data_IF_922513861491
#
_entry.id   IF_922513861491
#
_cell.length_a   1.000
_cell.length_b   1.000
_cell.length_c   1.000
_cell.angle_alpha   90.00
_cell.angle_beta   90.00
_cell.angle_gamma   90.00
#
_symmetry.space_group_name_H-M   'P 1'
#
loop_
_entity.id
_entity.type
_entity.pdbx_description
1 polymer ?
#
# COMPACT_ATOMS: atom_id res chain seq x y z
N UNK A 1 -1.16 -7.38 -37.63
CA UNK A 1 0.32 -6.58 -37.65
C UNK A 1 -0.06 -6.40 -36.47
N UNK A 2 0.82 -7.52 -35.18
CA UNK A 2 0.76 -6.56 -33.63
C UNK A 2 1.57 -5.69 -33.67
N UNK A 3 1.19 -4.35 -33.45
CA UNK A 3 2.34 -3.55 -32.93
C UNK A 3 2.85 -4.31 -31.07
N UNK A 4 3.99 -4.72 -31.18
CA UNK A 4 4.88 -4.91 -30.61
C UNK A 4 5.18 -3.49 -29.80
N UNK A 5 4.38 -3.31 -28.82
CA UNK A 5 5.48 -2.50 -28.02
C UNK A 5 5.87 -2.92 -26.60
N UNK A 6 7.03 -2.44 -27.04
CA UNK A 6 7.91 -2.62 -26.11
C UNK A 6 8.73 -2.24 -24.99
N UNK A 7 7.79 -2.37 -24.08
CA UNK A 7 8.39 -1.87 -22.82
C UNK A 7 9.67 -1.85 -22.02
N UNK A 8 10.14 -1.21 -21.59
CA UNK A 8 11.34 -1.53 -21.27
C UNK A 8 10.88 -2.29 -19.73
N UNK A 9 11.15 -3.19 -19.92
CA UNK A 9 11.18 -4.40 -18.56
C UNK A 9 12.26 -3.96 -17.61
N UNK A 10 12.23 -4.04 -16.18
CA UNK A 10 12.97 -3.81 -15.14
C UNK A 10 12.69 -5.25 -14.34
N UNK A 11 13.82 -5.00 -13.45
CA UNK A 11 13.79 -6.39 -12.25
C UNK A 11 13.02 -5.70 -11.06
N UNK A 12 13.23 -6.92 -10.42
CA UNK A 12 12.63 -6.58 -9.00
C UNK A 12 13.03 -5.44 -8.26
N UNK A 13 13.99 -5.78 -8.33
CA UNK A 13 15.17 -4.80 -7.35
C UNK A 13 14.94 -3.24 -7.78
N UNK A 14 14.53 -2.94 -9.00
CA UNK A 14 14.12 -1.80 -9.51
C UNK A 14 12.84 -1.33 -9.16
N UNK A 15 12.09 -2.18 -9.45
CA UNK A 15 10.70 -2.57 -8.90
C UNK A 15 10.98 -1.39 -7.37
N UNK A 16 11.48 -2.03 -6.51
CA UNK A 16 11.57 -1.43 -5.18
C UNK A 16 12.28 -0.38 -5.46
N UNK A 17 12.95 0.05 -5.88
CA UNK A 17 13.39 1.39 -5.98
C UNK A 17 12.13 2.59 -6.33
N UNK A 18 11.42 2.29 -7.37
CA UNK A 18 10.18 2.66 -8.43
C UNK A 18 8.84 3.29 -7.03
N UNK A 19 8.79 2.09 -6.75
CA UNK A 19 7.29 1.87 -5.74
C UNK A 19 8.41 2.55 -4.41
N UNK A 20 9.75 3.10 -4.24
CA UNK A 20 9.67 3.81 -3.16
C UNK A 20 9.96 5.13 -3.42
N UNK A 21 9.82 5.93 -4.90
CA UNK A 21 9.54 7.25 -5.16
C UNK A 21 8.35 7.32 -5.79
N UNK A 22 7.23 6.69 -5.43
CA UNK A 22 5.87 6.87 -5.20
C UNK A 22 5.24 6.08 -6.53
N UNK A 23 5.87 5.45 -7.63
CA UNK A 23 5.51 4.99 -8.42
C UNK A 23 4.78 3.72 -8.46
N UNK A 24 3.70 3.77 -9.80
CA UNK A 24 2.92 2.34 -9.95
C UNK A 24 3.90 1.31 -11.00
N UNK A 25 4.10 0.24 -10.47
CA UNK A 25 4.78 -0.57 -11.44
C UNK A 25 3.35 -1.98 -11.74
N UNK A 26 3.61 -2.79 -12.58
CA UNK A 26 3.09 -4.18 -12.83
C UNK A 26 3.79 -4.89 -13.05
N UNK A 27 3.80 -6.47 -13.65
CA UNK A 27 4.39 -7.31 -14.74
C UNK A 27 3.50 -7.35 -15.82
N UNK A 28 4.26 -7.42 -16.77
CA UNK A 28 3.89 -7.24 -18.20
C UNK A 28 1.94 -7.89 -18.57
N UNK A 29 2.04 -9.21 -17.74
CA UNK A 29 1.00 -9.90 -17.42
C UNK A 29 -0.04 -9.25 -16.81
N UNK A 30 0.25 -7.84 -15.68
CA UNK A 30 -0.74 -7.94 -14.87
C UNK A 30 -0.85 -6.73 -15.56
N UNK A 31 -0.35 -5.84 -16.26
CA UNK A 31 -1.07 -4.47 -17.27
C UNK A 31 -1.90 -5.00 -17.60
N UNK A 32 -1.64 -6.02 -18.73
CA UNK A 32 -3.28 -6.56 -19.75
C UNK A 32 -4.12 -6.26 -18.71
N UNK A 33 -4.18 -7.41 -17.77
CA UNK A 33 -5.10 -7.58 -16.77
C UNK A 33 -5.61 -6.27 -15.88
N UNK A 34 -5.26 -5.38 -15.72
CA UNK A 34 -5.16 -4.38 -15.26
C UNK A 34 -4.66 -4.24 -13.37
N UNK A 35 -3.69 -4.73 -13.05
CA UNK A 35 -3.43 -5.27 -11.29
C UNK A 35 -2.04 -4.19 -11.64
N UNK A 36 -1.76 -3.79 -10.66
CA UNK A 36 -0.88 -2.74 -10.44
C UNK A 36 -0.33 -2.78 -8.85
N UNK A 37 1.30 -2.65 -8.68
CA UNK A 37 1.76 -2.34 -7.21
C UNK A 37 1.76 -1.26 -7.08
N UNK A 38 1.92 -0.75 -5.56
CA UNK A 38 1.76 0.88 -5.24
C UNK A 38 2.66 0.29 -3.54
N UNK A 39 3.31 1.72 -3.52
CA UNK A 39 3.88 1.35 -2.28
C UNK A 39 2.94 2.43 -1.22
N UNK A 40 2.24 2.30 -0.35
CA UNK A 40 1.79 3.22 1.13
C UNK A 40 3.05 3.86 1.55
N UNK A 41 2.80 5.24 1.46
CA UNK A 41 4.13 5.30 2.52
C UNK A 41 3.68 5.57 3.96
N UNK A 42 4.60 5.34 4.81
CA UNK A 42 4.28 5.43 6.50
C UNK A 42 3.62 6.39 6.71
N UNK A 43 3.07 6.42 7.53
CA UNK A 43 1.77 7.78 7.57
C UNK A 43 1.10 8.21 9.01
N UNK A 44 1.26 9.32 9.94
CA UNK A 44 0.52 9.28 10.76
C UNK A 44 -0.86 9.93 10.92
N UNK A 45 -2.22 8.72 11.44
CA UNK A 45 -3.15 9.01 11.40
C UNK A 45 -3.79 9.23 12.48
N UNK A 46 -4.46 10.13 12.86
CA UNK A 46 -5.07 10.71 13.82
C UNK A 46 -6.14 9.34 14.60
N UNK A 47 -6.31 9.23 15.43
CA UNK A 47 -7.10 8.40 15.91
C UNK A 47 -8.72 8.96 16.21
N UNK A 48 -9.61 9.82 15.62
CA UNK A 48 -10.11 10.33 15.50
C UNK A 48 -10.91 10.05 14.08
N UNK A 49 -9.89 9.66 12.99
CA UNK A 49 -10.68 9.20 12.21
C UNK A 49 -10.44 8.00 11.81
N UNK A 50 -9.85 6.86 13.00
CA UNK A 50 -9.47 5.34 12.88
C UNK A 50 -10.68 4.26 13.72
N UNK A 51 -10.53 5.45 14.56
CA UNK A 51 -12.19 5.12 15.47
C UNK A 51 -13.41 5.01 14.75
N UNK A 52 -13.23 6.06 13.96
CA UNK A 52 -14.93 6.23 13.25
C UNK A 52 -14.73 5.11 11.79
N UNK A 53 -13.52 4.70 11.55
CA UNK A 53 -13.83 3.55 10.65
C UNK A 53 -14.43 1.95 10.91
N UNK A 54 -15.62 2.05 9.66
CA UNK A 54 -16.48 0.95 9.75
C UNK A 54 -15.81 -0.36 9.78
N UNK A 55 -14.75 -0.70 9.26
CA UNK A 55 -14.38 -1.90 9.36
C UNK A 55 -13.53 -2.44 10.45
N UNK A 56 -12.85 -1.05 11.44
CA UNK A 56 -11.93 -1.83 12.36
C UNK A 56 -12.86 -2.65 13.49
N UNK A 57 -12.41 -3.87 13.93
CA UNK A 57 -13.28 -4.70 15.01
C UNK A 57 -13.71 -3.86 16.33
N UNK A 58 -14.79 -4.39 16.69
CA UNK A 58 -14.99 -3.34 18.15
C UNK A 58 -13.81 -3.78 19.17
N UNK A 59 -13.37 -5.06 19.11
CA UNK A 59 -12.34 -4.92 20.05
C UNK A 59 -10.80 -3.95 19.99
N UNK A 60 -10.31 -4.05 19.03
CA UNK A 60 -9.41 -3.13 18.30
C UNK A 60 -9.82 -1.59 18.67
N UNK A 61 -10.80 -1.29 18.37
CA UNK A 61 -11.70 0.25 19.43
C UNK A 61 -11.77 0.36 20.64
N UNK A 62 -11.89 -0.49 21.17
CA UNK A 62 -11.72 -0.86 22.71
C UNK A 62 -9.86 -0.76 22.88
N UNK A 63 -9.78 -1.32 22.35
CA UNK A 63 -8.10 -1.76 22.92
C UNK A 63 -7.57 -0.33 22.69
N UNK A 64 -7.87 0.61 21.66
CA UNK A 64 -7.77 2.43 21.01
C UNK A 64 -7.96 3.16 22.32
N UNK A 65 -9.35 3.32 22.55
CA UNK A 65 -10.10 3.70 23.69
C UNK A 65 -9.47 4.04 25.09
N UNK A 66 -8.77 2.45 25.45
CA UNK A 66 -8.71 1.84 26.42
C UNK A 66 -7.09 3.14 26.67
N UNK A 67 -6.45 3.04 25.55
CA UNK A 67 -4.66 3.10 25.25
C UNK A 67 -4.71 4.95 25.49
N UNK A 68 -6.06 5.32 24.99
CA UNK A 68 -6.42 6.99 24.76
C UNK A 68 -6.83 7.85 26.04
N UNK A 69 -7.22 7.15 26.49
CA UNK A 69 -8.40 6.77 27.84
C UNK A 69 -9.50 8.06 27.08
N UNK A 70 -9.60 7.60 25.65
CA UNK A 70 -10.65 8.19 25.17
C UNK A 70 -11.03 9.38 24.47
N UNK A 71 -9.30 9.85 24.86
CA UNK A 71 -9.07 11.66 24.31
C UNK A 71 -9.04 11.44 22.56
N UNK A 72 -8.92 12.25 22.71
CA UNK A 72 -8.36 12.51 20.88
C UNK A 72 -7.29 13.19 20.47
N UNK A 73 -6.87 14.34 21.72
CA UNK A 73 -5.53 15.31 22.26
C UNK A 73 -4.66 14.65 23.04
N UNK A 74 -3.81 15.16 23.39
CA UNK A 74 -3.28 15.28 24.94
C UNK A 74 -3.16 16.72 25.58
N UNK A 75 -3.00 16.44 26.60
CA UNK A 75 -3.41 17.72 27.58
C UNK A 75 -2.61 19.06 27.08
N UNK A 76 -1.46 18.58 26.05
CA UNK A 76 -0.57 19.56 25.58
C UNK A 76 -1.64 20.37 24.14
N UNK A 77 -2.55 19.72 23.97
CA UNK A 77 -3.65 20.12 22.75
C UNK A 77 -2.87 19.36 21.34
N UNK A 78 -1.87 18.65 21.19
CA UNK A 78 -1.39 17.88 20.64
C UNK A 78 -2.12 16.88 20.03
N UNK A 79 -3.24 16.39 19.22
CA UNK A 79 -3.81 15.47 18.00
C UNK A 79 -2.86 14.08 18.70
N UNK A 80 -3.61 13.07 19.19
CA UNK A 80 -3.12 11.48 19.15
C UNK A 80 -3.21 10.68 18.36
N UNK A 81 -1.90 10.90 17.57
CA UNK A 81 -2.07 9.97 16.05
C UNK A 81 -1.32 8.43 16.05
N UNK A 82 -1.83 7.88 15.20
CA UNK A 82 -1.59 5.94 15.03
C UNK A 82 -0.70 5.88 14.12
N UNK A 83 0.79 5.82 14.57
CA UNK A 83 2.07 5.66 12.80
C UNK A 83 2.09 4.08 12.43
N UNK A 84 1.76 4.25 11.00
CA UNK A 84 1.83 3.28 10.35
C UNK A 84 2.79 3.42 9.49
N UNK A 85 3.55 2.51 9.10
CA UNK A 85 4.33 1.86 8.54
C UNK A 85 4.60 1.37 7.13
N UNK A 86 5.46 1.87 6.38
CA UNK A 86 5.25 2.08 4.65
C UNK A 86 5.21 0.37 4.66
N UNK A 87 4.34 -0.26 3.90
CA UNK A 87 4.07 -1.68 2.98
C UNK A 87 3.39 -1.39 1.78
N UNK A 88 3.94 -2.51 0.73
CA UNK A 88 3.16 -2.61 -0.74
C UNK A 88 1.88 -2.88 -0.54
N UNK A 89 1.23 -2.47 -1.58
CA UNK A 89 -0.14 -2.83 -2.03
C UNK A 89 -0.13 -3.22 -3.43
N UNK A 90 -1.23 -4.22 -3.52
CA UNK A 90 -1.74 -5.11 -4.86
C UNK A 90 -2.57 -4.35 -4.97
N UNK A 91 -3.11 -3.54 -6.01
CA UNK A 91 -4.59 -3.36 -6.76
C UNK A 91 -4.60 -4.26 -7.77
N UNK A 92 -6.06 -4.83 -7.44
CA UNK A 92 -6.09 -5.98 -8.91
C UNK A 92 -7.62 -5.22 -9.75
N UNK A 93 -7.85 -5.85 -10.57
CA UNK A 93 -8.78 -5.34 -11.95
C UNK A 93 -9.82 -5.32 -11.55
N UNK A 94 -10.36 -5.82 -10.89
CA UNK A 94 -11.71 -5.79 -9.57
C UNK A 94 -11.48 -4.32 -8.66
N UNK A 95 -10.84 -4.14 -8.32
CA UNK A 95 -10.81 -2.65 -7.40
C UNK A 95 -9.90 -2.95 -6.06
N UNK A 96 -9.82 -4.41 -5.72
CA UNK A 96 -9.65 -4.55 -4.36
C UNK A 96 -8.14 -4.31 -4.35
N UNK A 97 -7.56 -4.02 -3.03
CA UNK A 97 -6.74 -3.12 -2.54
C UNK A 97 -6.22 -4.58 -1.35
N UNK A 98 -5.49 -5.24 -1.76
CA UNK A 98 -4.25 -6.13 -0.87
C UNK A 98 -3.46 -5.39 -0.03
N UNK A 99 -3.95 -5.26 0.71
CA UNK A 99 -2.77 -4.45 2.07
C UNK A 99 -1.65 -5.23 2.21
N UNK A 100 -0.54 -4.97 2.48
CA UNK A 100 0.88 -5.71 2.70
C UNK A 100 1.47 -7.09 2.08
N UNK A 101 1.03 -6.32 0.57
CA UNK A 101 1.36 -7.76 -0.22
C UNK A 101 2.71 -8.09 -0.45
N UNK A 102 2.70 -9.37 -0.14
CA UNK A 102 4.34 -9.83 -0.13
C UNK A 102 4.87 -10.25 -1.61
N UNK A 103 6.07 -10.50 -2.39
CA UNK A 103 6.69 -10.66 -2.82
C UNK A 103 6.51 -12.42 -2.88
N UNK A 104 6.10 -13.15 -3.69
CA UNK A 104 6.73 -14.47 -3.90
C UNK A 104 8.10 -14.63 -4.46
N UNK A 105 8.58 -15.84 -4.18
CA UNK A 105 10.02 -15.70 -5.39
C UNK A 105 9.96 -15.73 -6.66
N UNK A 106 8.95 -16.02 -7.22
CA UNK A 106 8.59 -15.85 -8.79
C UNK A 106 8.58 -14.28 -8.91
N UNK A 107 8.10 -13.76 -8.44
CA UNK A 107 7.93 -12.27 -8.91
C UNK A 107 8.90 -11.54 -8.13
N UNK A 108 10.16 -12.04 -7.22
CA UNK A 108 11.45 -11.36 -7.44
C UNK A 108 12.49 -11.80 -8.45
N UNK A 109 12.06 -12.78 -8.76
CA UNK A 109 13.00 -13.30 -9.45
C UNK A 109 12.51 -12.69 -11.39
N UNK A 110 11.80 -12.59 -11.21
CA UNK A 110 10.91 -11.71 -12.59
C UNK A 110 11.65 -10.66 -12.62
N UNK A 111 11.79 -10.33 -14.63
CA UNK A 111 12.28 -9.55 -15.27
C UNK A 111 11.18 -8.39 -16.18
N UNK A 112 10.60 -9.34 -16.53
CA UNK A 112 8.98 -8.52 -16.79
C UNK A 112 7.86 -7.59 -15.99
N UNK A 113 8.32 -6.80 -15.19
CA UNK A 113 7.94 -5.69 -13.92
C UNK A 113 7.81 -4.35 -15.28
N UNK A 114 7.15 -3.39 -15.24
CA UNK A 114 7.16 -2.31 -16.04
C UNK A 114 6.96 -1.44 -14.74
N UNK A 115 6.83 0.07 -15.32
CA UNK A 115 6.70 1.13 -14.50
C UNK A 115 5.44 2.08 -15.48
N UNK A 116 4.71 1.78 -14.87
CA UNK A 116 3.22 2.46 -15.30
C UNK A 116 3.31 4.04 -15.52
N UNK A 117 4.25 5.07 -14.95
CA UNK A 117 4.37 6.59 -14.90
C UNK A 117 5.20 7.04 -16.12
#
# INVERSE_FOLDING_TARGET
MESTFNFPTVTYAQVLEAVAKGLCVARLSWNCAGNYLFMRPADEIPVRYISRASSLPASVRRYLEKRTKGETHRHTGEEITISFGAYLCLVTADLRIVNGWAPSQEDMFATDWIILD
#
